data_IF_777241871223
#
_entry.id   IF_777241871223
#
_cell.length_a   1.000
_cell.length_b   1.000
_cell.length_c   1.000
_cell.angle_alpha   90.00
_cell.angle_beta   90.00
_cell.angle_gamma   90.00
#
_symmetry.space_group_name_H-M   'P 1'
#
loop_
_entity.id
_entity.type
_entity.pdbx_description
1 polymer ?
#
# COMPACT_ATOMS: atom_id res chain seq x y z
N UNK A 1 -33.67 -22.36 14.27
CA UNK A 1 -32.52 -22.83 14.72
C UNK A 1 -32.19 -21.29 15.21
N UNK A 2 -32.20 -20.39 15.92
CA UNK A 2 -31.47 -19.44 16.44
C UNK A 2 -30.01 -19.92 16.78
N UNK A 3 -29.22 -19.83 16.29
CA UNK A 3 -27.62 -19.50 16.55
C UNK A 3 -27.41 -18.56 17.74
N UNK A 4 -27.37 -19.19 18.99
CA UNK A 4 -27.04 -18.14 20.49
C UNK A 4 -25.73 -18.03 19.10
N UNK A 5 -24.84 -16.57 19.66
CA UNK A 5 -23.72 -15.79 19.15
C UNK A 5 -23.58 -15.78 20.40
N UNK A 6 -23.10 -16.51 22.12
CA UNK A 6 -22.71 -16.15 22.68
C UNK A 6 -21.19 -15.85 22.45
N UNK A 7 -20.43 -15.09 23.96
CA UNK A 7 -19.32 -14.88 23.85
C UNK A 7 -18.28 -15.88 23.78
N UNK A 8 -18.66 -16.86 24.21
CA UNK A 8 -17.80 -18.66 23.79
C UNK A 8 -18.13 -19.18 22.58
N UNK A 9 -18.72 -18.50 21.80
CA UNK A 9 -18.46 -18.94 20.34
C UNK A 9 -17.17 -19.04 19.93
N UNK A 10 -16.79 -19.66 19.09
CA UNK A 10 -15.34 -19.65 18.24
C UNK A 10 -15.87 -18.60 17.15
N UNK A 11 -17.04 -18.08 16.99
CA UNK A 11 -17.50 -16.78 15.94
C UNK A 11 -17.15 -15.53 16.72
N UNK A 12 -16.95 -15.49 17.77
CA UNK A 12 -16.74 -14.32 18.47
C UNK A 12 -15.11 -14.41 19.14
N UNK A 13 -14.34 -13.33 18.43
CA UNK A 13 -12.90 -12.98 18.64
C UNK A 13 -12.81 -11.78 19.66
N UNK A 14 -11.92 -11.64 20.72
CA UNK A 14 -11.56 -10.39 21.38
C UNK A 14 -10.41 -9.96 20.61
N UNK A 15 -10.93 -8.24 20.31
CA UNK A 15 -9.53 -7.56 19.33
C UNK A 15 -8.86 -6.91 21.08
N UNK A 16 -7.40 -7.40 20.73
CA UNK A 16 -6.10 -7.32 21.32
C UNK A 16 -5.71 -5.78 21.17
N UNK A 17 -5.54 -4.88 22.10
CA UNK A 17 -4.59 -4.04 21.59
C UNK A 17 -3.43 -4.05 21.51
N UNK A 18 -3.07 -4.05 20.01
CA UNK A 18 -1.69 -4.27 20.04
C UNK A 18 -1.19 -3.49 20.09
N UNK A 19 0.44 -4.18 19.98
CA UNK A 19 1.46 -3.50 20.45
C UNK A 19 2.08 -2.64 18.77
N UNK A 20 1.88 -1.64 18.72
CA UNK A 20 2.74 -0.83 17.57
C UNK A 20 3.75 -0.18 17.06
N UNK A 21 4.37 -0.76 16.77
CA UNK A 21 5.74 -0.07 15.61
C UNK A 21 5.87 1.01 14.50
N UNK A 22 5.87 2.41 14.73
CA UNK A 22 5.77 3.11 13.89
C UNK A 22 7.42 2.94 13.15
N UNK A 23 7.22 3.26 11.87
CA UNK A 23 8.87 2.94 11.92
C UNK A 23 9.33 4.78 10.93
N UNK A 24 10.60 5.28 11.48
CA UNK A 24 11.14 6.30 11.01
C UNK A 24 12.34 6.37 10.59
N UNK A 25 12.61 7.65 10.10
CA UNK A 25 14.24 7.87 9.50
C UNK A 25 14.35 8.46 8.54
N UNK A 26 15.89 8.24 7.83
CA UNK A 26 16.32 9.60 6.36
C UNK A 26 15.70 8.47 5.37
N UNK A 27 15.17 7.69 5.50
CA UNK A 27 14.45 6.44 4.53
C UNK A 27 12.93 7.16 4.58
N UNK A 28 12.21 7.83 5.29
CA UNK A 28 10.94 7.63 5.85
C UNK A 28 10.68 9.29 5.00
N UNK A 29 9.56 9.11 4.46
CA UNK A 29 8.72 10.29 4.19
C UNK A 29 7.90 10.90 5.55
N UNK A 30 8.62 11.93 5.22
CA UNK A 30 7.86 13.00 6.63
C UNK A 30 6.01 13.14 6.81
N UNK A 31 6.41 13.43 5.38
CA UNK A 31 4.83 13.99 5.44
C UNK A 31 3.91 12.63 5.60
N UNK A 32 4.04 11.28 5.38
CA UNK A 32 3.43 10.33 5.46
C UNK A 32 3.69 9.44 7.01
N UNK A 33 4.59 9.54 7.67
CA UNK A 33 4.95 9.75 8.50
C UNK A 33 3.84 9.99 9.22
N UNK A 34 4.16 11.48 9.37
CA UNK A 34 3.30 13.09 10.47
C UNK A 34 1.97 12.43 10.04
N UNK A 35 1.55 12.06 9.35
CA UNK A 35 0.19 11.77 8.89
C UNK A 35 -0.55 10.84 9.81
N UNK A 36 0.43 9.75 9.59
CA UNK A 36 0.10 8.29 10.75
C UNK A 36 0.38 9.04 11.88
N UNK A 37 1.40 9.21 12.52
CA UNK A 37 1.92 9.69 13.95
C UNK A 37 0.15 10.34 14.70
N UNK A 38 0.03 11.66 13.72
CA UNK A 38 -0.72 12.54 14.05
C UNK A 38 -2.57 11.49 14.83
N UNK A 39 -2.44 10.76 13.32
CA UNK A 39 -3.97 10.10 13.93
C UNK A 39 -3.97 9.06 14.65
N UNK A 40 -2.51 8.32 15.25
CA UNK A 40 -2.36 7.82 16.49
C UNK A 40 -2.73 8.59 17.90
N UNK A 41 -1.78 9.61 17.85
CA UNK A 41 -1.70 10.49 18.70
C UNK A 41 -2.77 11.65 19.16
N UNK A 42 -3.02 12.16 18.14
CA UNK A 42 -4.33 13.12 17.78
C UNK A 42 -5.56 12.74 18.43
N UNK A 43 -6.40 11.85 17.06
CA UNK A 43 -7.48 11.74 16.70
C UNK A 43 -7.66 10.43 17.45
N UNK A 44 -7.18 9.37 17.60
CA UNK A 44 -7.48 8.17 18.46
C UNK A 44 -6.64 7.92 19.81
N UNK A 45 -5.88 8.73 19.99
CA UNK A 45 -5.46 8.80 21.38
C UNK A 45 -4.54 7.38 21.76
N UNK A 46 -3.89 6.81 20.39
CA UNK A 46 -3.35 5.10 21.00
C UNK A 46 -1.99 5.46 20.92
N UNK A 47 -1.34 4.67 21.69
CA UNK A 47 -0.09 4.56 22.05
C UNK A 47 0.91 3.86 20.68
N UNK A 48 1.69 4.29 20.45
CA UNK A 48 2.61 3.55 19.23
C UNK A 48 4.22 4.05 19.44
N UNK A 49 4.57 3.34 19.65
CA UNK A 49 6.50 3.03 19.66
C UNK A 49 6.97 3.75 18.17
N UNK A 50 8.10 4.46 18.46
CA UNK A 50 8.50 4.86 17.29
C UNK A 50 10.27 4.47 17.13
N UNK A 51 10.06 3.58 15.71
CA UNK A 51 11.68 3.11 15.88
C UNK A 51 12.00 4.05 14.81
N UNK A 52 13.43 4.27 14.93
CA UNK A 52 14.24 5.08 14.15
C UNK A 52 14.93 3.82 13.25
N UNK A 53 14.85 4.18 11.79
CA UNK A 53 15.57 3.25 11.24
C UNK A 53 17.12 2.58 11.00
N UNK A 54 18.11 3.83 11.86
CA UNK A 54 19.29 3.62 12.30
C UNK A 54 19.66 2.22 13.38
N UNK A 55 18.59 1.99 14.05
CA UNK A 55 18.63 0.96 15.04
C UNK A 55 17.94 -0.18 14.91
N UNK A 56 17.11 -0.13 13.64
CA UNK A 56 15.85 -1.26 13.15
C UNK A 56 16.32 -2.77 13.26
N UNK A 57 17.78 -2.73 12.61
CA UNK A 57 18.33 -4.03 12.63
C UNK A 57 18.74 -5.00 14.09
N UNK A 58 18.81 -3.86 15.29
CA UNK A 58 18.88 -4.35 16.35
C UNK A 58 17.62 -4.48 17.54
N UNK A 59 16.37 -4.13 16.96
CA UNK A 59 14.83 -4.19 17.23
C UNK A 59 14.85 -5.50 17.49
N UNK A 60 14.44 -5.96 18.70
CA UNK A 60 13.71 -7.23 18.63
C UNK A 60 11.94 -6.89 18.33
N UNK A 61 11.52 -7.52 16.96
CA UNK A 61 10.06 -7.23 16.59
C UNK A 61 8.86 -8.08 17.24
N UNK A 62 9.66 -9.56 18.20
CA UNK A 62 8.79 -9.86 18.81
C UNK A 62 7.69 -9.48 20.01
N UNK A 63 8.30 -8.02 20.23
CA UNK A 63 7.91 -7.11 21.19
C UNK A 63 6.79 -6.40 20.35
N UNK A 64 6.20 -6.89 19.01
CA UNK A 64 5.17 -6.37 18.14
C UNK A 64 4.67 -7.25 17.87
N UNK A 65 3.11 -6.24 17.91
CA UNK A 65 2.00 -7.18 16.92
C UNK A 65 2.06 -6.66 15.66
N UNK A 66 2.23 -5.13 15.33
CA UNK A 66 2.10 -4.63 14.05
C UNK A 66 3.11 -3.71 13.81
N UNK A 67 3.86 -3.60 12.89
CA UNK A 67 5.33 -3.13 12.25
C UNK A 67 4.57 -2.16 10.85
N UNK A 68 4.67 -0.48 11.11
CA UNK A 68 3.90 0.17 10.04
C UNK A 68 5.24 0.73 9.39
N UNK A 69 5.62 0.44 8.21
CA UNK A 69 6.39 1.23 7.48
C UNK A 69 5.71 2.04 6.58
N UNK A 70 6.01 3.51 6.77
CA UNK A 70 5.14 4.69 6.34
C UNK A 70 5.97 4.54 4.62
N UNK A 71 5.14 5.30 3.52
CA UNK A 71 5.99 5.79 2.78
C UNK A 71 7.35 6.03 2.90
N UNK A 72 8.71 5.87 1.51
CA UNK A 72 9.91 5.70 1.74
C UNK A 72 10.72 4.97 1.00
N UNK A 73 11.92 5.43 0.96
CA UNK A 73 12.43 4.47 0.15
C UNK A 73 13.59 3.37 0.74
N UNK A 74 13.46 2.02 1.02
CA UNK A 74 13.77 1.37 2.29
C UNK A 74 15.07 0.24 1.56
N UNK A 75 15.36 0.43 0.10
CA UNK A 75 16.45 -0.71 0.15
C UNK A 75 17.46 -1.20 0.61
N UNK A 76 18.28 -0.04 0.90
CA UNK A 76 19.06 0.01 1.68
C UNK A 76 19.06 -0.84 2.92
N UNK A 77 17.94 -0.12 3.67
CA UNK A 77 17.95 -0.53 5.09
C UNK A 77 16.97 -2.59 5.22
N UNK A 78 16.26 -2.62 3.93
CA UNK A 78 15.37 -4.16 4.15
C UNK A 78 16.26 -4.49 3.27
N UNK A 79 17.16 -4.93 3.34
CA UNK A 79 18.03 -5.77 2.26
C UNK A 79 17.41 -7.93 2.47
N UNK A 80 17.79 -8.46 1.64
CA UNK A 80 17.28 -9.41 1.53
C UNK A 80 17.41 -10.41 3.20
N UNK A 81 18.17 -10.32 3.98
CA UNK A 81 18.50 -10.67 5.11
C UNK A 81 17.58 -10.09 6.11
N UNK A 82 17.38 -8.85 6.09
CA UNK A 82 16.29 -8.13 6.75
C UNK A 82 14.70 -8.31 6.49
N UNK A 83 14.47 -8.28 4.86
CA UNK A 83 13.24 -9.01 4.78
C UNK A 83 12.96 -10.41 4.81
N UNK A 84 13.77 -11.36 4.85
CA UNK A 84 14.10 -12.56 5.52
C UNK A 84 13.25 -12.58 6.86
N UNK A 85 13.93 -12.46 7.46
CA UNK A 85 13.64 -11.76 8.91
C UNK A 85 12.10 -11.32 9.47
N UNK A 86 11.89 -10.21 8.76
CA UNK A 86 10.30 -9.19 8.76
C UNK A 86 9.49 -11.01 8.08
N UNK A 87 9.38 -11.90 6.89
CA UNK A 87 9.41 -12.88 6.37
C UNK A 87 8.66 -13.84 7.90
N UNK A 88 9.99 -14.44 8.48
CA UNK A 88 9.72 -15.11 9.74
C UNK A 88 8.93 -14.11 10.69
N UNK A 89 8.84 -13.22 10.83
CA UNK A 89 8.16 -12.36 11.84
C UNK A 89 6.59 -12.61 11.63
N UNK A 90 6.43 -12.41 10.24
CA UNK A 90 5.18 -12.35 9.78
C UNK A 90 4.68 -13.74 10.36
N UNK A 91 5.27 -14.72 9.48
CA UNK A 91 4.90 -16.31 9.80
C UNK A 91 4.42 -16.29 11.09
N UNK A 92 5.52 -16.21 11.69
CA UNK A 92 5.01 -16.48 13.54
C UNK A 92 3.63 -15.52 13.95
N UNK A 93 3.20 -14.98 13.62
CA UNK A 93 1.68 -13.76 13.84
C UNK A 93 1.89 -12.41 13.30
N UNK A 94 3.22 -11.55 13.19
CA UNK A 94 3.44 -10.53 13.19
C UNK A 94 2.66 -9.61 12.11
N UNK A 95 1.95 -8.98 12.09
CA UNK A 95 1.33 -8.13 11.10
C UNK A 95 2.08 -6.39 10.16
N UNK A 96 2.25 -6.25 9.47
CA UNK A 96 3.43 -5.23 8.32
C UNK A 96 1.97 -4.58 8.11
N UNK A 97 1.73 -3.37 7.95
CA UNK A 97 0.83 -2.40 7.19
C UNK A 97 1.93 -1.44 6.50
N UNK A 98 2.25 -1.86 5.13
CA UNK A 98 3.08 -1.05 3.89
C UNK A 98 2.51 -0.09 3.15
N UNK A 99 3.15 1.61 3.27
CA UNK A 99 2.62 2.51 2.80
C UNK A 99 3.35 2.87 0.98
N UNK A 100 2.47 2.80 0.18
CA UNK A 100 2.80 3.75 -1.05
C UNK A 100 4.77 3.32 -1.63
N UNK A 101 5.13 4.06 -1.52
CA UNK A 101 6.36 3.66 -2.48
C UNK A 101 7.40 2.55 -1.07
N UNK A 102 7.10 2.33 -0.01
CA UNK A 102 7.43 1.23 0.83
C UNK A 102 7.33 -0.12 0.39
N UNK A 103 6.33 -0.18 0.05
CA UNK A 103 5.58 -1.40 -1.02
C UNK A 103 6.72 -1.85 -1.97
N UNK A 104 7.38 -1.40 -2.79
CA UNK A 104 8.57 -1.63 -4.00
C UNK A 104 9.44 -2.64 -3.33
N UNK A 105 10.30 -2.16 -1.86
CA UNK A 105 11.44 -3.24 -1.40
C UNK A 105 10.60 -4.66 -0.88
N UNK A 106 9.11 -4.73 -0.77
CA UNK A 106 8.53 -5.72 -0.91
C UNK A 106 8.32 -6.59 -1.97
N UNK A 107 8.08 -5.88 -2.95
CA UNK A 107 7.73 -6.38 -4.44
C UNK A 107 9.22 -6.70 -5.48
N UNK A 108 10.13 -6.28 -5.14
CA UNK A 108 11.45 -6.93 -5.48
C UNK A 108 12.10 -8.12 -4.89
N UNK A 109 10.67 -8.70 -3.69
CA UNK A 109 11.61 -9.78 -3.22
C UNK A 109 10.64 -11.08 -3.82
N UNK A 110 11.16 -12.72 -4.06
CA UNK A 110 10.27 -13.29 -4.16
C UNK A 110 9.58 -13.84 -2.69
N UNK A 111 9.84 -13.54 -1.84
CA UNK A 111 9.02 -14.01 -0.60
C UNK A 111 8.04 -12.96 -0.51
N UNK A 112 7.48 -12.34 -1.58
CA UNK A 112 6.14 -11.64 -0.72
C UNK A 112 5.32 -11.94 -2.33
N UNK A 113 4.07 -11.42 -2.25
CA UNK A 113 3.21 -12.15 -3.52
C UNK A 113 2.84 -10.63 -4.13
N UNK A 114 3.28 -9.25 -3.79
CA UNK A 114 3.07 -7.89 -4.33
C UNK A 114 4.26 -8.30 -5.27
N UNK A 115 3.86 -7.56 -6.88
CA UNK A 115 4.77 -7.83 -7.77
C UNK A 115 4.40 -6.23 -8.73
N UNK A 116 5.30 -5.80 -8.85
CA UNK A 116 4.81 -4.28 -9.98
C UNK A 116 4.01 -5.33 -11.34
N UNK A 117 3.05 -4.15 -11.77
CA UNK A 117 1.95 -5.03 -12.68
C UNK A 117 2.79 -4.89 -14.17
N UNK A 118 2.88 -5.57 -14.88
CA UNK A 118 4.07 -5.80 -15.88
C UNK A 118 2.85 -6.51 -17.16
N UNK A 119 2.04 -5.98 -18.10
CA UNK A 119 1.38 -7.07 -19.10
C UNK A 119 2.82 -7.20 -19.92
N UNK A 120 2.46 -8.03 -20.80
CA UNK A 120 3.45 -9.08 -21.99
C UNK A 120 3.36 -8.11 -22.72
N UNK A 121 2.53 -7.09 -23.16
CA UNK A 121 2.85 -5.93 -24.48
C UNK A 121 3.27 -4.90 -23.82
N UNK A 122 3.03 -4.56 -22.48
CA UNK A 122 3.67 -3.53 -21.65
C UNK A 122 5.31 -3.49 -21.98
N UNK A 123 5.81 -5.02 -21.66
CA UNK A 123 6.94 -5.34 -21.79
C UNK A 123 7.31 -5.37 -22.94
N UNK A 124 6.91 -5.89 -24.35
CA UNK A 124 7.19 -5.93 -25.37
C UNK A 124 7.35 -4.24 -26.41
N UNK A 125 6.27 -3.80 -25.92
CA UNK A 125 6.31 -1.94 -25.90
C UNK A 125 7.39 -0.99 -25.20
N UNK A 126 7.83 -1.62 -23.90
CA UNK A 126 8.82 -0.76 -22.82
C UNK A 126 10.14 -1.00 -23.94
N UNK A 127 10.14 -2.49 -24.34
CA UNK A 127 11.48 -2.36 -25.24
C UNK A 127 11.48 -1.85 -26.46
N UNK A 128 10.20 -1.83 -27.34
CA UNK A 128 10.15 -1.06 -28.55
C UNK A 128 10.21 0.11 -28.59
N UNK A 129 9.44 0.89 -27.25
CA UNK A 129 9.17 1.84 -26.75
C UNK A 129 10.55 3.19 -26.33
N UNK A 130 11.43 1.81 -25.49
CA UNK A 130 12.81 2.36 -25.19
C UNK A 130 13.62 2.51 -26.59
N UNK A 131 13.73 1.86 -28.12
CA UNK A 131 14.43 2.36 -29.01
C UNK A 131 13.94 3.40 -29.74
N UNK A 132 12.24 3.57 -29.80
CA UNK A 132 12.00 4.81 -30.70
C UNK A 132 11.64 6.08 -29.87
N UNK A 133 11.85 5.77 -28.59
CA UNK A 133 11.65 6.85 -27.59
C UNK A 133 13.08 7.45 -27.59
N UNK A 134 14.42 6.96 -27.41
CA UNK A 134 15.89 7.46 -27.82
C UNK A 134 15.96 8.01 -29.69
N UNK A 135 15.03 7.49 -30.28
CA UNK A 135 15.66 8.39 -31.48
C UNK A 135 14.86 9.68 -31.61
N UNK A 136 13.30 9.49 -30.96
CA UNK A 136 12.59 10.49 -30.89
C UNK A 136 12.66 11.86 -29.96
N UNK A 137 13.28 11.36 -28.44
CA UNK A 137 13.70 12.22 -27.63
C UNK A 137 15.24 13.05 -27.82
N UNK A 138 15.74 12.86 -29.31
CA UNK A 138 16.60 13.44 -29.95
C UNK A 138 16.30 14.54 -30.94
N UNK A 139 14.98 14.23 -31.51
CA UNK A 139 14.51 15.03 -32.15
C UNK A 139 12.90 16.05 -31.64
N UNK A 140 13.25 15.70 -30.34
CA UNK A 140 11.88 16.69 -29.49
C UNK A 140 12.61 17.96 -29.71
N UNK A 141 11.46 19.25 -29.75
CA UNK A 141 11.92 20.12 -29.41
C UNK A 141 11.51 20.48 -27.99
N UNK A 142 11.75 21.67 -27.85
CA UNK A 142 11.61 21.66 -25.97
C UNK A 142 10.47 21.66 -25.27
N UNK A 143 9.32 22.31 -26.51
CA UNK A 143 7.86 22.41 -25.95
C UNK A 143 7.76 21.09 -25.97
N UNK A 144 7.69 20.30 -26.86
CA UNK A 144 6.83 18.92 -27.17
C UNK A 144 7.51 17.80 -25.87
N UNK A 145 8.72 18.16 -25.18
CA UNK A 145 9.35 17.49 -23.96
C UNK A 145 8.51 17.92 -22.84
N UNK A 146 8.18 19.15 -22.46
CA UNK A 146 7.19 19.58 -21.53
C UNK A 146 5.66 18.58 -21.39
N UNK A 147 5.63 19.00 -22.73
CA UNK A 147 3.99 18.28 -23.18
C UNK A 147 3.97 16.70 -22.70
N UNK A 148 4.61 16.10 -23.36
CA UNK A 148 5.03 14.32 -23.02
C UNK A 148 5.52 14.34 -21.39
N UNK A 149 6.53 15.48 -20.65
CA UNK A 149 6.32 14.98 -19.12
C UNK A 149 5.29 15.12 -18.66
N UNK A 150 3.87 16.15 -19.08
CA UNK A 150 3.13 16.10 -18.62
C UNK A 150 1.93 15.31 -18.74
N UNK A 151 2.11 14.54 -20.49
CA UNK A 151 1.28 13.61 -20.38
C UNK A 151 1.28 11.95 -19.90
N UNK A 152 2.82 11.70 -19.35
CA UNK A 152 3.24 10.44 -18.36
C UNK A 152 2.93 10.27 -17.05
N UNK A 153 2.13 11.65 -16.25
CA UNK A 153 2.43 12.48 -14.95
C UNK A 153 1.06 11.96 -14.26
N UNK A 154 0.71 11.55 -12.89
CA UNK A 154 -0.80 12.04 -12.19
C UNK A 154 0.17 12.45 -11.22
N UNK A 155 -0.34 13.95 -11.06
CA UNK A 155 -0.08 15.42 -9.86
C UNK A 155 -0.99 14.34 -8.74
N UNK A 156 -1.98 14.36 -9.21
CA UNK A 156 -3.04 13.64 -8.14
C UNK A 156 -4.95 13.45 -8.85
N UNK A 157 -4.59 12.64 -9.04
CA UNK A 157 -6.23 12.45 -9.50
C UNK A 157 -7.17 11.31 -8.41
N UNK A 158 -7.80 11.65 -8.35
CA UNK A 158 -9.65 10.62 -7.60
C UNK A 158 -9.77 9.85 -8.59
N UNK A 159 -9.49 8.44 -8.07
CA UNK A 159 -9.86 6.89 -8.69
C UNK A 159 -11.28 6.51 -8.12
N UNK A 160 -12.59 6.45 -8.56
CA UNK A 160 -13.63 5.14 -8.02
C UNK A 160 -12.89 3.77 -8.19
N UNK A 161 -12.52 3.04 -7.25
CA UNK A 161 -12.08 1.50 -6.90
C UNK A 161 -13.21 0.74 -6.64
N UNK A 162 -13.35 -0.07 -7.22
CA UNK A 162 -14.14 -1.73 -6.30
C UNK A 162 -13.22 -1.89 -4.87
N UNK A 163 -14.55 -2.00 -4.07
CA UNK A 163 -13.88 -2.92 -2.71
C UNK A 163 -14.85 -4.02 -2.68
N UNK A 164 -14.16 -4.74 -1.94
CA UNK A 164 -14.69 -6.10 -0.88
C UNK A 164 -15.19 -5.66 0.61
N UNK A 165 -16.27 -5.40 0.69
CA UNK A 165 -16.45 -4.87 2.20
C UNK A 165 -16.48 -5.93 3.24
N UNK A 166 -16.50 -7.38 2.37
CA UNK A 166 -16.82 -8.14 2.75
C UNK A 166 -15.45 -8.89 4.05
N UNK A 167 -14.25 -8.57 3.58
CA UNK A 167 -12.94 -8.68 3.78
C UNK A 167 -12.64 -7.14 5.01
N UNK A 168 -12.10 -7.64 6.26
CA UNK A 168 -11.92 -7.04 7.36
C UNK A 168 -11.64 -5.63 6.66
N UNK A 169 -10.54 -5.18 5.91
CA UNK A 169 -9.75 -4.11 5.61
C UNK A 169 -11.21 -2.81 5.10
N UNK A 170 -11.95 -3.65 4.58
CA UNK A 170 -13.25 -3.03 3.73
C UNK A 170 -14.52 -2.80 5.00
N UNK A 171 -14.59 -2.68 6.28
CA UNK A 171 -15.32 -2.95 7.19
C UNK A 171 -15.89 -1.70 7.27
N UNK A 172 -16.97 -1.57 6.91
CA UNK A 172 -17.28 0.09 7.33
C UNK A 172 -17.52 1.05 5.81
N UNK A 173 -17.22 0.10 5.02
CA UNK A 173 -17.71 0.59 3.82
C UNK A 173 -18.63 -0.10 2.79
N UNK A 174 -19.07 0.77 1.59
CA UNK A 174 -19.84 0.03 0.69
C UNK A 174 -18.95 -0.65 -0.40
N UNK A 175 -19.56 -0.77 -1.67
CA UNK A 175 -18.44 -1.91 -2.48
C UNK A 175 -17.81 -0.60 -3.48
N UNK A 176 -17.59 0.54 -3.20
CA UNK A 176 -16.71 1.31 -3.44
C UNK A 176 -15.69 2.15 -2.81
N UNK A 177 -14.64 2.83 -3.45
CA UNK A 177 -13.32 3.40 -2.67
C UNK A 177 -13.43 4.55 -3.41
N UNK A 178 -12.66 5.60 -2.90
CA UNK A 178 -12.26 6.67 -3.81
C UNK A 178 -11.15 6.96 -3.36
N UNK A 179 -10.29 6.29 -3.77
CA UNK A 179 -8.26 6.34 -3.71
C UNK A 179 -7.95 7.71 -4.74
N UNK A 180 -7.02 8.54 -4.03
CA UNK A 180 -6.29 9.73 -4.23
C UNK A 180 -5.36 9.19 -5.00
N UNK A 181 -4.69 8.53 -6.29
CA UNK A 181 -3.70 7.89 -6.89
C UNK A 181 -2.72 9.71 -6.89
N UNK A 182 -1.30 9.27 -6.41
CA UNK A 182 -0.04 10.36 -7.00
C UNK A 182 0.96 9.12 -8.08
N UNK A 183 1.20 10.11 -8.57
CA UNK A 183 2.22 9.22 -9.67
C UNK A 183 2.01 7.76 -10.64
N UNK A 184 2.79 7.31 -10.76
CA UNK A 184 2.56 5.75 -11.67
C UNK A 184 2.26 4.38 -11.49
N UNK A 185 3.06 4.45 -10.21
CA UNK A 185 2.74 3.23 -9.58
C UNK A 185 1.78 2.49 -9.71
N UNK A 186 1.91 1.19 -10.34
CA UNK A 186 1.06 -0.05 -10.48
C UNK A 186 1.49 -1.26 -9.81
N UNK A 187 1.20 -2.12 -9.09
CA UNK A 187 0.68 -3.31 -8.59
C UNK A 187 0.06 -4.56 -9.29
N UNK A 188 -0.01 -5.21 -9.35
CA UNK A 188 -0.12 -6.51 -9.57
C UNK A 188 -1.40 -7.08 -8.57
N UNK A 189 -2.78 -7.78 -9.26
CA UNK A 189 -3.34 -8.41 -8.00
C UNK A 189 -2.46 -9.70 -7.11
N UNK A 190 -3.05 -9.71 -6.27
CA UNK A 190 -2.35 -10.73 -5.32
C UNK A 190 -2.69 -12.32 -5.78
N UNK A 191 -2.05 -13.27 -6.13
CA UNK A 191 -2.13 -14.46 -7.03
C UNK A 191 -3.29 -15.51 -5.91
N UNK A 192 -2.88 -15.25 -4.28
CA UNK A 192 -3.14 -16.29 -3.10
C UNK A 192 -3.60 -15.03 -2.52
N UNK A 193 -3.84 -13.63 -2.23
CA UNK A 193 -4.42 -12.81 -1.21
C UNK A 193 -5.06 -12.18 -1.65
N UNK A 194 -5.70 -11.29 -0.85
CA UNK A 194 -6.98 -10.47 -0.89
C UNK A 194 -6.70 -9.00 -1.34
N UNK A 195 -7.47 -9.32 -2.77
CA UNK A 195 -7.77 -7.93 -3.93
C UNK A 195 -8.90 -7.22 -3.22
N UNK A 196 -8.28 -6.62 -1.85
CA UNK A 196 -9.72 -5.59 -1.23
C UNK A 196 -10.40 -4.63 -1.55
N UNK A 197 -8.80 -3.62 -2.53
CA UNK A 197 -9.79 -2.72 -3.59
C UNK A 197 -8.82 -2.74 -4.28
N UNK A 198 -9.67 -2.36 -5.89
CA UNK A 198 -8.81 -2.20 -7.18
C UNK A 198 -9.54 -1.10 -8.12
N UNK A 199 -8.55 -0.40 -8.73
CA UNK A 199 -9.27 -0.88 -9.93
C UNK A 199 -9.76 -1.65 -11.01
N UNK A 200 -10.36 -1.83 -11.50
CA UNK A 200 -10.47 -2.89 -12.81
C UNK A 200 -10.22 -2.23 -14.09
N UNK A 201 -10.35 -2.75 -15.35
CA UNK A 201 -10.07 -2.55 -16.35
C UNK A 201 -9.61 -1.34 -16.80
N UNK A 202 -10.61 -0.68 -16.60
CA UNK A 202 -10.92 1.20 -17.25
C UNK A 202 -10.93 1.69 -15.91
N UNK A 203 -9.63 2.88 -15.77
CA UNK A 203 -9.73 3.74 -14.81
C UNK A 203 -10.99 4.59 -14.55
N UNK A 204 -12.00 4.67 -13.79
CA UNK A 204 -12.60 6.11 -13.43
C UNK A 204 -12.27 6.89 -12.45
N UNK A 205 -11.86 7.85 -13.01
CA UNK A 205 -11.24 9.18 -12.64
C UNK A 205 -12.47 10.15 -12.37
N UNK A 206 -12.77 10.55 -11.48
CA UNK A 206 -13.72 11.15 -10.49
C UNK A 206 -13.35 12.74 -10.75
N UNK A 207 -12.28 12.88 -10.54
CA UNK A 207 -11.63 14.63 -10.01
C UNK A 207 -10.04 14.36 -10.52
N UNK A 208 -9.47 15.82 -10.44
CA UNK A 208 -8.07 16.06 -10.11
C UNK A 208 -7.03 15.61 -11.90
N UNK A 209 -5.99 15.61 -11.90
CA UNK A 209 -5.24 15.91 -13.13
C UNK A 209 -4.40 14.21 -13.52
N UNK A 210 -4.79 13.50 -14.18
CA UNK A 210 -3.77 12.63 -15.05
C UNK A 210 -3.43 13.12 -16.15
N UNK A 211 -2.34 12.66 -16.79
CA UNK A 211 -1.83 12.89 -17.99
C UNK A 211 -2.53 11.52 -18.89
N UNK A 212 -3.28 12.02 -20.41
CA UNK A 212 -3.66 10.97 -21.00
C UNK A 212 -2.41 9.67 -21.23
N UNK A 213 -1.46 9.02 -21.30
CA UNK A 213 -0.27 8.42 -21.42
C UNK A 213 -0.59 7.42 -20.31
N UNK A 214 -0.46 8.39 -18.91
CA UNK A 214 -0.69 7.59 -17.46
C UNK A 214 -1.92 7.06 -17.14
N UNK A 215 -3.07 7.81 -17.89
CA UNK A 215 -4.09 7.25 -17.32
C UNK A 215 -4.44 6.01 -17.65
N UNK A 216 -4.17 5.65 -19.25
CA UNK A 216 -3.90 4.42 -19.76
C UNK A 216 -3.43 3.22 -18.83
N UNK A 217 -2.40 3.58 -18.32
CA UNK A 217 -1.93 2.98 -17.18
C UNK A 217 -2.47 2.59 -15.89
N UNK A 218 -3.54 3.56 -15.06
CA UNK A 218 -3.88 3.27 -14.18
C UNK A 218 -5.00 2.06 -14.27
N UNK A 219 -5.64 1.14 -15.00
CA UNK A 219 -6.19 0.55 -15.12
C UNK A 219 -5.92 -1.06 -14.62
N UNK A 220 -6.70 -2.06 -13.87
CA UNK A 220 -5.88 -3.04 -14.00
C UNK A 220 -5.10 -3.28 -12.71
N UNK A 221 -5.11 -2.68 -11.48
CA UNK A 221 -4.10 -2.27 -10.60
C UNK A 221 -4.77 -2.83 -9.09
N UNK A 222 -3.89 -3.19 -8.27
CA UNK A 222 -4.39 -3.32 -6.95
C UNK A 222 -3.96 -1.56 -6.12
N UNK A 223 -5.19 -1.24 -5.73
CA UNK A 223 -4.91 -0.36 -4.62
C UNK A 223 -4.72 -0.58 -3.07
N UNK A 224 -5.81 -1.77 -2.68
CA UNK A 224 -5.15 -2.03 -1.33
C UNK A 224 -5.66 -3.93 -1.08
N UNK A 225 -4.70 -4.31 -0.44
CA UNK A 225 -4.20 -6.01 -0.55
C UNK A 225 -4.00 -6.57 0.27
N UNK A 226 -4.35 -7.41 0.85
CA UNK A 226 -4.27 -8.67 2.00
C UNK A 226 -3.36 -9.50 1.78
N UNK A 227 -1.77 -9.93 2.06
CA UNK A 227 -1.82 -10.97 1.54
C UNK A 227 -1.29 -12.36 3.47
N UNK A 228 -2.23 -13.30 3.38
CA UNK A 228 -2.13 -14.17 4.49
C UNK A 228 -0.84 -15.03 4.29
N UNK A 229 0.07 -14.66 5.62
CA UNK A 229 1.37 -15.74 5.80
C UNK A 229 1.55 -16.21 6.74
N UNK A 230 1.41 -17.72 6.92
CA UNK A 230 1.56 -18.27 8.25
C UNK A 230 0.67 -17.79 9.34
N UNK A 231 1.15 -17.43 10.16
CA UNK A 231 -0.48 -16.96 11.31
C UNK A 231 -0.70 -15.40 11.25
N UNK A 232 0.29 -14.76 10.67
CA UNK A 232 0.04 -12.98 10.35
C UNK A 232 -0.19 -12.59 9.00
N UNK A 233 -0.08 -11.49 8.97
CA UNK A 233 -0.54 -10.88 7.67
C UNK A 233 0.20 -9.57 6.82
N UNK A 234 0.18 -9.44 5.81
CA UNK A 234 0.97 -8.01 5.58
C UNK A 234 0.18 -6.90 4.59
N UNK A 235 -0.77 -5.55 4.91
CA UNK A 235 -1.30 -5.24 4.53
C UNK A 235 -0.80 -4.04 3.21
N UNK A 236 -1.24 -3.90 2.03
CA UNK A 236 -0.09 -3.21 0.74
C UNK A 236 -1.63 -1.93 1.01
N UNK A 237 -1.09 -0.44 1.17
CA UNK A 237 -1.96 0.51 0.77
C UNK A 237 -1.25 0.86 0.14
N UNK A 238 -1.55 0.66 -1.58
CA UNK A 238 -0.35 1.20 -2.56
C UNK A 238 -0.76 3.09 -2.87
N UNK A 239 -2.06 3.15 -2.80
CA UNK A 239 -2.21 4.61 -2.56
C UNK A 239 -2.13 5.26 -0.95
N UNK A 240 -2.21 6.41 -0.58
CA UNK A 240 -1.76 6.56 0.93
C UNK A 240 -3.49 7.44 1.09
N UNK A 241 -3.80 6.19 2.08
CA UNK A 241 -5.24 6.51 2.72
C UNK A 241 -5.15 7.49 3.70
N UNK A 242 -4.00 8.10 4.17
CA UNK A 242 -3.56 9.20 5.05
C UNK A 242 -3.38 10.47 4.48
N UNK A 243 -3.49 10.47 3.37
CA UNK A 243 -2.77 11.63 2.80
C UNK A 243 -3.14 12.85 3.55
N UNK A 244 -1.89 13.76 3.84
CA UNK A 244 -1.94 14.97 4.80
C UNK A 244 -2.63 15.09 5.93
N UNK A 245 -3.11 13.71 6.44
CA UNK A 245 -3.91 13.78 7.76
C UNK A 245 -5.58 14.40 7.35
N UNK A 246 -5.93 14.46 6.29
CA UNK A 246 -7.33 15.21 5.75
C UNK A 246 -8.07 14.77 5.07
N UNK A 247 -7.39 12.94 4.46
CA UNK A 247 -8.18 12.17 3.73
C UNK A 247 -9.32 11.46 3.96
N UNK A 248 -9.95 12.34 4.94
CA UNK A 248 -11.10 11.36 5.73
C UNK A 248 -11.48 10.41 4.98
N UNK A 249 -12.04 9.52 3.84
CA UNK A 249 -12.12 8.66 3.81
C UNK A 249 -11.24 7.51 3.94
N UNK A 250 -10.21 7.40 3.91
CA UNK A 250 -8.99 6.49 4.44
C UNK A 250 -8.85 6.00 5.55
N UNK A 251 -9.52 7.03 6.25
CA UNK A 251 -8.82 6.51 7.78
C UNK A 251 -9.31 5.68 8.66
N UNK A 252 -11.14 5.30 8.27
CA UNK A 252 -11.53 4.10 8.95
C UNK A 252 -10.96 2.79 8.10
N UNK A 253 -10.45 2.73 7.30
CA UNK A 253 -9.42 1.67 6.09
C UNK A 253 -8.11 1.34 6.73
N UNK A 254 -7.48 2.46 7.27
CA UNK A 254 -6.07 2.73 7.84
C UNK A 254 -6.47 1.86 9.18
N UNK A 255 -7.75 2.39 9.72
CA UNK A 255 -7.77 1.56 11.33
C UNK A 255 -8.46 0.34 11.27
N UNK A 256 -9.33 -0.27 10.51
CA UNK A 256 -9.06 -1.78 9.90
C UNK A 256 -7.63 -2.17 9.70
N UNK A 257 -6.81 -1.75 8.76
CA UNK A 257 -5.92 -2.39 8.54
C UNK A 257 -4.82 -2.70 10.40
N UNK A 258 -4.88 -1.93 10.98
CA UNK A 258 -4.43 -1.83 12.04
C UNK A 258 -5.10 -2.59 13.17
N UNK A 259 -6.38 -2.67 13.21
CA UNK A 259 -7.22 -3.25 14.44
C UNK A 259 -7.86 -4.60 13.79
N UNK A 260 -8.77 -4.52 12.35
CA UNK A 260 -9.42 -6.09 12.11
C UNK A 260 -8.54 -6.92 11.19
N UNK A 261 -7.67 -6.60 10.19
CA UNK A 261 -6.69 -7.24 9.70
C UNK A 261 -6.07 -8.32 10.55
N UNK A 262 -6.18 -9.56 10.78
CA UNK A 262 -5.04 -10.65 11.47
C UNK A 262 -5.65 -10.75 12.33
N UNK A 263 -6.96 -10.78 13.10
CA UNK A 263 -7.21 -10.94 14.27
C UNK A 263 -7.99 -12.62 14.42
#
# INVERSE_FOLDING_TARGET
VYKRQDLGSGRVHYLKAPKIALLTGKETSSYNFGSIWHFFEQQIKYKVNILNSSYFSQVDLHDYDVLIIPSGYYHELLDKEQLTALNQWVQKGGKIIAFSSAISVFAASDDFEISVYESEDMKKEALKRKDSLRKENRLKTYNDAERIAISNYISGSIFKASLDNTNPLGYGYGREYYTLKQGGRRYAYLKNGYNVSVIKDKANQISGFAGANALEDVGTSLVYGVEKKGKGAIVYLVDDPMFRSFWENGKLLFGNAVYMVGQ
#
